data_IF_964242800107
#
_entry.id   IF_964242800107
#
_cell.length_a   1.000
_cell.length_b   1.000
_cell.length_c   1.000
_cell.angle_alpha   90.00
_cell.angle_beta   90.00
_cell.angle_gamma   90.00
#
_symmetry.space_group_name_H-M   'P 1'
#
loop_
_entity.id
_entity.type
_entity.pdbx_description
1 polymer ?
#
# COMPACT_ATOMS: atom_id res chain seq x y z
N UNK A 1 -8.70 -25.21 1.53
CA UNK A 1 -10.02 -23.77 1.19
C UNK A 1 -9.13 -23.34 0.18
N UNK A 2 -9.96 -22.83 -0.69
CA UNK A 2 -9.61 -22.24 -2.00
C UNK A 2 -9.15 -20.77 -2.05
N UNK A 3 -8.23 -20.07 -1.98
CA UNK A 3 -7.55 -19.04 -2.07
C UNK A 3 -8.37 -18.56 -3.33
N UNK A 4 -9.04 -17.27 -3.86
CA UNK A 4 -9.79 -16.77 -4.81
C UNK A 4 -8.79 -17.38 -5.79
N UNK A 5 -8.79 -17.87 -6.66
CA UNK A 5 -7.90 -18.21 -7.95
C UNK A 5 -7.96 -16.95 -8.89
N UNK A 6 -7.19 -16.52 -9.40
CA UNK A 6 -6.71 -15.29 -10.63
C UNK A 6 -7.45 -14.86 -11.65
N UNK A 7 -8.02 -15.96 -12.04
CA UNK A 7 -9.68 -16.15 -12.65
C UNK A 7 -10.46 -14.87 -13.09
N UNK A 8 -10.85 -14.39 -11.63
CA UNK A 8 -11.89 -13.37 -11.31
C UNK A 8 -11.28 -11.94 -11.37
N UNK A 9 -10.30 -11.35 -11.73
CA UNK A 9 -10.01 -10.46 -11.61
C UNK A 9 -10.28 -9.75 -13.19
N UNK A 10 -10.39 -10.40 -13.88
CA UNK A 10 -10.89 -9.92 -15.26
C UNK A 10 -12.10 -9.38 -15.32
N UNK A 11 -12.82 -9.55 -14.43
CA UNK A 11 -14.69 -8.68 -14.36
C UNK A 11 -14.81 -7.51 -14.59
N UNK A 12 -15.35 -7.17 -15.62
CA UNK A 12 -15.76 -6.22 -16.06
C UNK A 12 -16.44 -5.32 -14.91
N UNK A 13 -16.04 -4.11 -14.96
CA UNK A 13 -16.89 -2.60 -14.25
C UNK A 13 -16.92 -2.89 -12.57
N UNK A 14 -15.58 -2.13 -12.22
CA UNK A 14 -15.57 -1.33 -10.95
C UNK A 14 -16.07 0.08 -11.55
N UNK A 15 -17.45 -0.10 -10.77
CA UNK A 15 -17.94 1.38 -10.72
C UNK A 15 -16.96 2.04 -10.61
N UNK A 16 -17.03 3.45 -11.42
CA UNK A 16 -16.46 4.47 -12.08
C UNK A 16 -16.52 5.10 -10.62
N UNK A 17 -16.99 4.98 -9.65
CA UNK A 17 -16.59 5.22 -8.06
C UNK A 17 -15.16 5.49 -7.71
N UNK A 18 -15.42 6.98 -6.88
CA UNK A 18 -14.18 7.46 -6.38
C UNK A 18 -13.35 6.33 -5.25
N UNK A 19 -11.86 6.01 -5.17
CA UNK A 19 -11.30 4.85 -4.57
C UNK A 19 -11.69 5.79 -3.09
N UNK A 20 -11.59 6.41 -3.10
CA UNK A 20 -11.81 7.28 -1.32
C UNK A 20 -13.09 6.34 -1.21
N UNK A 21 -14.44 6.86 -1.50
CA UNK A 21 -15.27 6.31 -1.25
C UNK A 21 -15.62 4.88 -1.27
N UNK A 22 -14.82 4.03 -2.56
CA UNK A 22 -14.87 2.44 -2.39
C UNK A 22 -14.16 2.06 -1.24
N UNK A 23 -13.32 2.66 -0.56
CA UNK A 23 -12.55 2.53 0.67
C UNK A 23 -13.12 3.17 2.31
N UNK A 24 -13.72 3.79 2.19
CA UNK A 24 -14.77 4.36 3.13
C UNK A 24 -15.56 3.22 3.34
N UNK A 25 -16.16 2.18 1.95
CA UNK A 25 -17.39 0.97 2.49
C UNK A 25 -16.40 0.09 2.88
N UNK A 26 -15.76 -0.27 2.77
CA UNK A 26 -14.48 -1.12 3.04
C UNK A 26 -13.70 -1.33 3.95
N UNK A 27 -13.63 0.24 5.16
CA UNK A 27 -13.05 -0.04 5.96
C UNK A 27 -13.60 -1.01 7.45
N UNK A 28 -14.63 -1.20 7.69
CA UNK A 28 -15.14 -1.98 8.63
C UNK A 28 -14.73 -3.98 8.44
N UNK A 29 -14.53 -3.93 6.93
CA UNK A 29 -13.96 -5.11 6.60
C UNK A 29 -12.70 -5.22 6.80
N UNK A 30 -11.46 -4.21 6.65
CA UNK A 30 -10.50 -4.45 6.01
C UNK A 30 -9.71 -4.12 7.49
N UNK A 31 -10.68 -3.23 8.77
CA UNK A 31 -10.00 -2.98 9.85
C UNK A 31 -10.33 -4.56 10.64
N UNK A 32 -11.12 -5.20 10.06
CA UNK A 32 -11.42 -6.61 10.98
C UNK A 32 -10.25 -7.60 10.72
N UNK A 33 -10.14 -7.60 9.03
CA UNK A 33 -9.14 -8.47 8.30
C UNK A 33 -7.51 -7.81 8.47
N UNK A 34 -6.67 -6.29 9.18
CA UNK A 34 -6.07 -6.34 9.48
C UNK A 34 -5.59 -6.51 11.08
N UNK A 35 -6.58 -6.44 11.50
CA UNK A 35 -6.45 -7.32 13.08
C UNK A 35 -6.36 -8.23 14.05
N UNK A 36 -6.64 -9.20 12.62
CA UNK A 36 -6.47 -10.77 12.87
C UNK A 36 -5.25 -11.09 12.61
N UNK A 37 -4.45 -11.48 13.74
CA UNK A 37 -3.11 -11.56 13.77
C UNK A 37 -2.31 -12.96 12.92
N UNK A 38 -1.66 -12.84 11.95
CA UNK A 38 -0.86 -13.64 11.14
C UNK A 38 -2.15 -13.99 10.01
N UNK A 39 -3.09 -13.29 9.72
CA UNK A 39 -4.23 -13.61 8.60
C UNK A 39 -3.81 -13.15 7.05
N UNK A 40 -2.88 -11.53 7.35
CA UNK A 40 -2.52 -11.22 6.04
C UNK A 40 -0.83 -11.17 5.59
N UNK A 41 -0.66 -10.83 4.56
CA UNK A 41 0.95 -10.74 4.17
C UNK A 41 1.81 -10.20 5.39
N UNK A 42 1.07 -8.72 5.66
CA UNK A 42 1.47 -7.85 6.52
C UNK A 42 2.48 -8.12 7.64
N UNK A 43 1.77 -9.14 8.80
CA UNK A 43 1.94 -9.94 9.82
C UNK A 43 2.63 -11.10 9.24
N UNK A 44 3.14 -11.60 8.33
CA UNK A 44 3.90 -13.00 7.70
C UNK A 44 5.23 -12.53 7.23
N UNK A 45 5.26 -11.38 6.81
CA UNK A 45 6.45 -10.87 5.96
C UNK A 45 6.83 -9.55 5.31
N UNK A 46 5.02 -8.83 5.11
CA UNK A 46 5.46 -7.84 4.44
C UNK A 46 6.08 -6.57 5.06
N UNK A 47 5.80 -6.07 6.48
CA UNK A 47 5.79 -5.54 7.30
C UNK A 47 7.56 -5.37 7.41
N UNK A 48 8.04 -6.26 7.75
CA UNK A 48 9.47 -6.80 8.07
C UNK A 48 10.58 -6.87 7.10
N UNK A 49 10.05 -6.94 5.89
CA UNK A 49 10.57 -6.21 4.64
C UNK A 49 10.68 -4.99 3.62
N UNK A 50 9.51 -3.97 4.24
CA UNK A 50 9.49 -2.50 4.46
C UNK A 50 10.05 -2.03 5.22
N UNK A 51 10.07 -2.65 6.60
CA UNK A 51 10.88 -1.82 7.89
C UNK A 51 12.42 -1.66 7.22
N UNK A 52 12.65 -2.98 6.54
CA UNK A 52 14.52 -2.56 5.83
C UNK A 52 14.58 -0.85 5.06
N UNK A 53 13.75 -0.89 4.59
CA UNK A 53 13.90 0.37 3.53
C UNK A 53 13.58 1.93 4.59
N UNK A 54 13.15 1.70 5.42
CA UNK A 54 12.85 2.57 6.25
C UNK A 54 13.93 3.46 7.69
N UNK A 55 14.31 4.48 7.14
CA UNK A 55 14.98 4.86 8.48
C UNK A 55 15.25 5.08 9.62
N UNK A 56 15.88 5.20 10.21
CA UNK A 56 15.71 5.26 12.14
C UNK A 56 15.02 6.64 12.35
N UNK A 57 14.84 6.75 13.57
CA UNK A 57 13.58 7.68 14.13
C UNK A 57 14.11 9.19 13.88
N UNK A 58 13.71 10.17 12.96
CA UNK A 58 13.89 11.57 13.25
C UNK A 58 13.02 12.65 13.64
N UNK A 59 12.82 13.34 13.59
CA UNK A 59 11.86 14.29 13.84
C UNK A 59 10.03 14.49 14.00
N UNK A 60 9.82 13.89 12.24
CA UNK A 60 8.34 13.85 12.59
C UNK A 60 8.54 12.73 10.92
N UNK A 61 7.71 11.82 11.48
CA UNK A 61 6.91 10.55 10.34
C UNK A 61 5.90 11.17 9.97
N UNK A 62 5.21 11.30 8.86
CA UNK A 62 4.14 11.27 8.04
C UNK A 62 3.79 9.50 7.52
N UNK A 63 2.62 8.86 7.59
CA UNK A 63 2.01 7.87 7.70
C UNK A 63 0.91 8.43 6.10
N UNK A 64 1.25 8.50 5.22
CA UNK A 64 -0.07 8.68 4.45
C UNK A 64 -0.90 7.59 3.52
N UNK A 65 -2.17 7.63 3.96
CA UNK A 65 -3.05 6.46 3.84
C UNK A 65 -2.59 5.24 4.76
N UNK A 66 -3.22 5.98 6.30
CA UNK A 66 -2.67 4.78 7.37
C UNK A 66 -3.25 3.71 7.69
N UNK A 67 -5.28 4.12 7.29
CA UNK A 67 -5.52 3.24 6.99
C UNK A 67 -5.99 2.96 8.65
N UNK A 68 -6.46 2.01 9.43
CA UNK A 68 -6.58 1.82 10.66
C UNK A 68 -5.67 1.54 11.83
N UNK A 69 -4.19 2.27 11.61
CA UNK A 69 -3.07 2.65 11.61
C UNK A 69 -2.35 1.82 12.07
N UNK A 70 -2.45 0.59 11.91
CA UNK A 70 -1.13 -1.20 12.30
C UNK A 70 0.01 -0.46 12.79
N UNK A 71 0.62 0.18 10.46
CA UNK A 71 1.74 0.38 10.46
C UNK A 71 2.30 2.11 11.49
N UNK A 72 1.65 2.73 11.46
CA UNK A 72 1.87 3.92 12.34
C UNK A 72 2.06 3.61 14.02
N UNK A 73 1.10 2.40 14.45
CA UNK A 73 2.06 1.62 15.91
C UNK A 73 2.64 1.11 16.02
N UNK A 74 3.23 0.35 14.34
CA UNK A 74 4.32 -0.33 14.68
C UNK A 74 5.99 0.49 14.60
N UNK A 75 5.63 2.11 13.96
CA UNK A 75 6.43 2.83 13.61
C UNK A 75 6.68 3.22 15.06
N UNK A 76 5.77 4.16 15.81
CA UNK A 76 5.89 4.53 17.23
C UNK A 76 6.57 3.57 18.29
N UNK A 77 6.07 2.37 18.14
CA UNK A 77 6.85 1.44 18.87
C UNK A 77 8.47 1.64 18.71
N UNK A 78 8.90 1.32 17.35
CA UNK A 78 10.11 1.53 16.66
C UNK A 78 10.71 3.13 17.23
N UNK A 79 9.90 4.17 17.79
CA UNK A 79 10.41 5.19 18.58
C UNK A 79 10.47 6.42 17.48
N UNK A 80 9.38 6.27 16.18
CA UNK A 80 9.20 7.50 15.54
C UNK A 80 8.07 8.59 16.24
N UNK A 81 7.93 9.37 16.11
CA UNK A 81 7.30 10.75 15.88
C UNK A 81 6.21 10.88 15.19
N UNK A 82 5.00 10.33 15.39
CA UNK A 82 4.05 9.85 14.23
C UNK A 82 3.11 10.79 13.92
N UNK A 83 2.54 11.31 12.49
CA UNK A 83 1.19 12.12 11.99
C UNK A 83 0.91 11.28 11.07
N UNK A 84 -0.39 10.91 11.37
CA UNK A 84 -0.70 9.84 10.26
C UNK A 84 -2.33 10.68 9.36
N UNK A 85 -2.23 10.40 8.38
CA UNK A 85 -4.13 10.79 7.59
C UNK A 85 -4.13 9.83 6.67
N UNK A 86 -5.35 9.65 6.71
CA UNK A 86 -6.81 9.06 5.91
C UNK A 86 -7.89 9.77 5.03
N UNK A 87 -8.34 9.36 4.49
CA UNK A 87 -9.14 10.09 3.30
C UNK A 87 -10.69 9.29 4.29
N UNK A 88 -10.36 7.89 4.41
CA UNK A 88 -11.43 7.63 5.45
C UNK A 88 -11.60 7.97 6.64
N UNK A 89 -13.12 8.34 7.07
CA UNK A 89 -13.38 8.71 8.68
C UNK A 89 -13.65 7.63 9.22
N UNK A 90 -14.06 6.60 8.79
CA UNK A 90 -14.11 5.32 9.72
C UNK A 90 -12.60 4.92 9.85
N UNK A 91 -11.63 5.02 8.48
CA UNK A 91 -10.38 4.44 9.39
C UNK A 91 -9.74 5.08 10.08
N UNK A 92 -10.13 6.27 10.27
CA UNK A 92 -9.48 7.18 11.06
C UNK A 92 -10.05 7.57 12.59
N UNK A 93 -11.24 7.14 12.51
CA UNK A 93 -11.75 6.91 14.30
C UNK A 93 -11.30 5.15 14.46
N UNK A 94 -11.08 4.15 13.93
CA UNK A 94 -10.84 2.98 14.10
C UNK A 94 -9.09 2.76 14.56
N UNK A 95 -8.39 3.73 13.92
CA UNK A 95 -7.06 4.15 14.37
C UNK A 95 -7.09 4.95 15.66
N UNK A 96 -7.83 5.83 15.70
CA UNK A 96 -7.91 6.51 17.42
C UNK A 96 -8.37 5.60 18.39
N UNK A 97 -9.26 4.34 18.01
CA UNK A 97 -10.00 4.01 18.84
C UNK A 97 -8.72 2.66 19.87
N UNK A 98 -7.94 2.41 18.29
CA UNK A 98 -6.63 1.52 18.72
C UNK A 98 -5.53 2.24 19.41
N UNK A 99 -5.01 3.10 19.53
CA UNK A 99 -4.46 4.18 19.91
C UNK A 99 -4.66 5.79 19.87
N UNK A 100 -5.54 5.77 21.38
CA UNK A 100 -5.71 7.12 21.54
C UNK A 100 -5.15 7.92 21.49
N UNK A 101 -3.12 8.02 21.36
CA UNK A 101 -2.16 8.90 21.40
C UNK A 101 -1.32 9.11 19.79
N UNK A 102 -1.64 8.65 19.15
CA UNK A 102 -1.70 8.79 17.82
C UNK A 102 -2.34 10.40 17.35
N UNK A 103 -1.46 11.02 16.46
CA UNK A 103 -2.06 12.26 15.85
C UNK A 103 -2.54 11.92 14.61
N UNK A 104 -3.53 11.83 14.47
CA UNK A 104 -4.61 11.27 13.30
C UNK A 104 -5.18 12.54 13.04
N UNK A 105 -5.39 12.43 11.46
CA UNK A 105 -6.20 13.52 10.60
C UNK A 105 -7.05 12.64 9.86
N UNK A 106 -8.15 12.82 9.27
CA UNK A 106 -9.07 12.61 7.94
C UNK A 106 -8.73 13.70 7.23
N UNK A 107 -7.85 13.07 5.98
CA UNK A 107 -7.35 14.59 5.00
C UNK A 107 -7.06 13.49 3.60
N UNK A 108 -7.32 14.01 2.03
CA UNK A 108 -7.08 13.68 1.57
C UNK A 108 -5.31 13.86 0.81
N UNK A 109 -4.60 12.33 0.52
CA UNK A 109 -3.09 12.86 0.42
C UNK A 109 -2.68 14.12 -0.34
N UNK A 110 -3.61 13.90 -1.38
CA UNK A 110 -3.23 15.06 -2.06
C UNK A 110 -3.73 16.72 -2.16
N UNK A 111 -3.82 16.74 -0.52
CA UNK A 111 -4.04 18.30 0.31
C UNK A 111 -4.06 17.76 1.70
N UNK A 112 -2.27 17.53 2.07
CA UNK A 112 -2.03 17.42 3.41
C UNK A 112 -2.29 18.48 4.19
N UNK A 113 -2.89 18.61 5.56
CA UNK A 113 -3.34 19.57 6.37
C UNK A 113 -1.80 19.69 7.53
N UNK A 114 -0.96 19.98 6.90
CA UNK A 114 0.56 19.71 7.28
C UNK A 114 1.26 21.25 6.85
N UNK A 115 2.15 22.04 7.49
CA UNK A 115 2.92 22.90 7.13
C UNK A 115 3.79 22.27 5.74
N UNK A 116 5.19 23.26 5.13
CA UNK A 116 5.88 22.42 5.08
C UNK A 116 7.14 22.49 4.84
N UNK A 117 7.86 21.40 4.45
CA UNK A 117 9.01 21.30 5.52
C UNK A 117 8.98 20.67 7.18
N UNK A 118 7.92 20.37 7.39
CA UNK A 118 7.78 19.61 9.13
C UNK A 118 7.98 18.36 9.30
N UNK A 119 8.05 17.87 8.60
CA UNK A 119 8.50 16.20 8.02
C UNK A 119 9.95 15.97 7.51
N UNK A 120 10.60 14.93 8.22
CA UNK A 120 11.85 14.26 7.39
C UNK A 120 11.85 12.94 6.68
N UNK A 121 10.55 12.24 7.39
CA UNK A 121 10.22 11.04 6.71
C UNK A 121 8.52 11.18 6.14
N UNK A 122 8.64 10.59 5.30
CA UNK A 122 6.99 10.05 4.59
C UNK A 122 7.01 8.76 4.63
N UNK A 123 5.65 8.38 4.88
CA UNK A 123 5.81 6.68 4.68
C UNK A 123 4.33 6.52 3.77
N UNK A 124 4.01 5.60 2.48
CA UNK A 124 2.83 5.26 2.17
C UNK A 124 3.17 4.43 1.98
N UNK A 125 2.64 3.21 2.64
CA UNK A 125 2.41 1.76 2.70
C UNK A 125 1.45 1.66 2.28
N UNK A 126 1.14 0.35 1.13
CA UNK A 126 0.18 0.07 0.01
C UNK A 126 -1.25 0.62 0.01
N UNK A 127 -0.80 2.45 0.11
CA UNK A 127 -1.86 3.29 -0.06
C UNK A 127 -1.95 4.12 -1.46
N UNK A 128 -0.72 4.05 -2.08
CA UNK A 128 -0.67 5.33 -3.39
C UNK A 128 -1.41 4.48 -4.32
N UNK A 129 -1.67 2.81 -4.42
CA UNK A 129 -2.75 2.38 -6.21
C UNK A 129 -3.98 3.32 -5.53
N UNK A 130 -3.94 3.23 -4.27
CA UNK A 130 -5.52 3.45 -4.03
C UNK A 130 -5.52 4.58 -3.80
N UNK A 131 -5.17 5.55 -4.43
CA UNK A 131 -5.68 7.15 -4.54
C UNK A 131 -6.20 7.46 -5.70
N UNK A 132 -6.93 8.14 -5.74
CA UNK A 132 -7.59 9.13 -7.03
C UNK A 132 -5.91 9.90 -7.81
N UNK A 133 -6.01 10.69 -6.61
CA UNK A 133 -4.60 11.93 -7.37
C UNK A 133 -3.69 11.03 -6.97
N UNK A 134 -2.74 9.95 -6.90
CA UNK A 134 -0.99 9.66 -6.84
C UNK A 134 -0.06 10.76 -7.38
N UNK A 135 -0.15 11.25 -8.21
CA UNK A 135 0.82 12.23 -8.07
C UNK A 135 0.74 13.54 -7.17
N UNK A 136 -0.79 13.35 -6.95
CA UNK A 136 -1.02 14.84 -6.18
C UNK A 136 -0.44 14.42 -4.83
N UNK A 137 -0.56 13.21 -4.40
CA UNK A 137 -0.45 12.57 -2.84
C UNK A 137 1.35 12.90 -2.73
N UNK A 138 2.54 12.54 -3.98
CA UNK A 138 3.81 12.63 -4.04
C UNK A 138 4.12 13.89 -3.86
N UNK A 139 3.24 14.82 -4.76
CA UNK A 139 3.57 16.55 -4.83
C UNK A 139 3.43 16.75 -3.19
N UNK A 140 2.70 16.45 -2.70
CA UNK A 140 2.14 17.06 -1.40
C UNK A 140 3.31 16.23 -0.48
N UNK A 141 3.61 15.18 -0.54
CA UNK A 141 4.53 14.36 0.04
C UNK A 141 5.68 15.35 0.29
N UNK A 142 6.62 15.47 -0.84
CA UNK A 142 7.47 16.60 -1.34
C UNK A 142 7.27 17.39 -0.53
N UNK A 143 5.80 18.29 -0.55
CA UNK A 143 6.05 19.70 0.08
C UNK A 143 6.33 19.47 1.90
N UNK A 144 5.75 18.86 1.82
CA UNK A 144 6.30 18.31 3.62
C UNK A 144 7.13 18.08 4.43
N UNK A 145 7.77 17.06 3.86
CA UNK A 145 9.16 16.48 3.58
C UNK A 145 10.11 18.26 3.66
N UNK A 146 10.97 18.05 4.74
CA UNK A 146 12.38 19.13 4.21
C UNK A 146 13.19 18.34 3.24
N UNK A 147 14.02 19.52 2.90
CA UNK A 147 14.70 19.19 2.07
C UNK A 147 16.01 17.84 2.57
N UNK A 148 16.28 17.23 1.26
CA UNK A 148 16.85 15.28 2.16
C UNK A 148 16.29 14.68 3.31
N UNK A 149 14.87 14.88 3.42
CA UNK A 149 13.60 13.91 3.50
C UNK A 149 13.57 12.69 2.79
N UNK A 150 12.88 11.77 3.21
CA UNK A 150 12.86 10.55 2.64
C UNK A 150 11.45 10.50 2.64
N UNK A 151 11.11 10.09 1.28
CA UNK A 151 9.79 9.21 1.27
C UNK A 151 9.56 7.51 1.30
N UNK A 152 9.30 6.91 1.83
CA UNK A 152 9.25 5.44 1.54
C UNK A 152 8.18 4.45 1.73
N UNK A 153 7.97 4.09 -0.03
CA UNK A 153 6.42 3.11 -0.23
C UNK A 153 6.85 2.02 -0.22
N UNK A 154 5.64 1.48 -0.33
CA UNK A 154 5.07 0.19 -0.69
C UNK A 154 3.98 -0.19 -1.55
N UNK A 155 4.04 -0.58 -2.89
CA UNK A 155 2.77 -0.75 -3.45
C UNK A 155 2.54 -2.17 -3.89
N UNK A 156 1.72 -2.60 -4.34
CA UNK A 156 0.96 -3.61 -4.99
C UNK A 156 2.08 -4.08 -6.33
N UNK A 157 2.85 -4.83 -6.73
CA UNK A 157 3.70 -4.40 -8.00
C UNK A 157 3.14 -4.35 -9.18
N UNK A 158 3.21 -3.16 -10.36
CA UNK A 158 2.70 -3.34 -11.26
C UNK A 158 2.44 -4.56 -12.33
N UNK A 159 3.44 -5.66 -12.05
CA UNK A 159 3.40 -6.69 -12.79
C UNK A 159 2.22 -7.23 -12.46
N UNK A 160 2.07 -7.47 -10.90
CA UNK A 160 1.64 -8.75 -10.20
C UNK A 160 -0.51 -7.55 -10.54
N UNK A 161 -0.13 -6.51 -10.68
CA UNK A 161 -1.91 -6.00 -10.52
C UNK A 161 -2.21 -5.88 -11.95
N UNK A 162 -1.35 -6.46 -13.03
CA UNK A 162 -1.31 -5.98 -14.63
C UNK A 162 -1.81 -7.53 -15.12
N UNK A 163 -2.39 -8.81 -14.00
CA UNK A 163 -2.10 -9.94 -15.04
C UNK A 163 -2.54 -10.93 -13.42
N UNK A 164 -2.65 -12.16 -14.57
CA UNK A 164 -3.20 -13.34 -13.29
C UNK A 164 -2.69 -14.68 -13.41
N UNK A 165 -2.05 -15.54 -12.82
CA UNK A 165 -1.92 -16.75 -13.21
C UNK A 165 -2.96 -17.77 -14.31
N UNK A 166 -2.86 -18.50 -14.96
CA UNK A 166 -3.79 -19.22 -15.58
C UNK A 166 -4.05 -20.90 -14.73
N UNK A 167 -3.81 -20.76 -13.54
CA UNK A 167 -4.05 -21.77 -12.82
C UNK A 167 -2.95 -22.12 -11.42
N UNK A 168 -3.73 -22.97 -10.96
CA UNK A 168 -3.15 -22.88 -9.33
C UNK A 168 -1.89 -23.42 -9.29
N UNK A 169 -0.98 -24.09 -10.54
CA UNK A 169 0.03 -24.79 -10.48
C UNK A 169 1.32 -23.90 -9.70
N UNK A 170 2.68 -24.51 -9.22
CA UNK A 170 3.27 -24.08 -9.18
C UNK A 170 4.23 -23.03 -10.89
N UNK A 171 4.52 -24.42 -11.54
CA UNK A 171 4.53 -23.32 -12.76
C UNK A 171 3.65 -23.31 -13.94
N UNK A 172 2.46 -22.32 -13.45
CA UNK A 172 1.03 -22.34 -14.30
C UNK A 172 1.73 -20.67 -14.65
N UNK A 173 1.61 -20.64 -15.59
CA UNK A 173 1.82 -18.99 -16.60
C UNK A 173 1.05 -17.93 -16.12
N UNK A 174 1.79 -17.06 -15.79
CA UNK A 174 1.57 -16.01 -15.80
C UNK A 174 1.08 -15.11 -16.98
N UNK A 175 -0.46 -14.57 -17.22
CA UNK A 175 -0.63 -13.94 -17.96
C UNK A 175 -1.44 -12.80 -18.08
N UNK A 176 -1.07 -11.12 -18.97
CA UNK A 176 -1.39 -10.46 -19.06
C UNK A 176 -2.29 -10.20 -20.06
N UNK A 177 -4.03 -10.15 -19.80
CA UNK A 177 -4.74 -9.79 -20.79
C UNK A 177 -5.24 -9.16 -21.96
N UNK A 178 -4.91 -7.95 -20.93
CA UNK A 178 -4.94 -6.51 -21.41
C UNK A 178 -3.55 -5.41 -21.92
N UNK A 179 -3.80 -4.94 -21.53
CA UNK A 179 -2.58 -3.51 -21.49
C UNK A 179 -1.76 -3.49 -20.34
N UNK A 180 -0.12 -3.63 -20.27
CA UNK A 180 0.14 -3.46 -19.10
C UNK A 180 0.57 -1.84 -18.89
N UNK A 181 0.57 -0.77 -19.95
CA UNK A 181 0.85 0.67 -20.24
C UNK A 181 -0.32 1.32 -19.37
N UNK A 182 -1.58 0.45 -19.88
CA UNK A 182 -3.10 1.74 -19.93
C UNK A 182 -3.03 1.26 -17.98
N UNK A 183 -3.53 2.48 -17.60
CA UNK A 183 -4.42 2.46 -16.07
C UNK A 183 -6.16 1.95 -16.34
N UNK A 184 -5.75 1.10 -15.14
CA UNK A 184 -7.58 0.59 -15.17
C UNK A 184 -8.02 0.39 -13.26
N UNK A 185 -8.88 0.49 -13.00
CA UNK A 185 -9.69 0.11 -11.80
C UNK A 185 -9.57 -1.05 -11.75
N UNK A 186 -9.71 -1.71 -10.05
CA UNK A 186 -10.05 -3.04 -9.76
C UNK A 186 -10.16 -3.38 -8.57
N UNK A 187 -11.17 -4.35 -8.23
CA UNK A 187 -11.39 -4.72 -6.74
C UNK A 187 -11.11 -6.05 -6.80
N UNK A 188 -10.57 -6.53 -5.62
CA UNK A 188 -9.92 -8.21 -5.08
C UNK A 188 -10.82 -8.21 -3.84
N UNK A 189 -12.08 -9.11 -4.03
CA UNK A 189 -12.49 -9.47 -2.95
C UNK A 189 -11.57 -11.22 -2.31
N UNK A 190 -11.44 -10.59 -1.09
CA UNK A 190 -10.81 -12.02 -0.15
C UNK A 190 -11.64 -12.72 0.65
N UNK A 191 -11.65 -13.35 1.02
CA UNK A 191 -12.93 -14.24 2.46
C UNK A 191 -11.53 -15.38 2.99
N UNK A 192 -11.78 -15.21 4.34
CA UNK A 192 -10.64 -16.03 5.13
C UNK A 192 -10.94 -16.19 6.28
N UNK A 193 -11.49 -17.28 6.88
CA UNK A 193 -11.64 -17.44 8.79
C UNK A 193 -12.82 -17.48 9.10
N UNK A 194 -13.67 -16.97 7.89
CA UNK A 194 -14.97 -15.63 8.39
C UNK A 194 -14.79 -14.39 7.74
N UNK A 195 -13.67 -14.01 7.62
CA UNK A 195 -13.44 -12.76 7.27
C UNK A 195 -13.35 -12.36 6.15
N UNK A 196 -14.36 -11.04 5.90
CA UNK A 196 -13.93 -10.39 4.35
C UNK A 196 -13.55 -9.46 3.88
N UNK A 197 -12.73 -9.22 2.53
CA UNK A 197 -12.13 -7.43 2.71
C UNK A 197 -12.37 -7.61 0.87
N UNK A 198 -12.62 -6.52 0.54
CA UNK A 198 -12.59 -6.08 -0.69
C UNK A 198 -11.01 -4.90 -0.86
N UNK A 199 -10.94 -4.82 -1.21
CA UNK A 199 -9.54 -4.02 -1.92
C UNK A 199 -9.88 -3.40 -3.28
N UNK A 200 -9.90 -2.02 -3.68
CA UNK A 200 -10.35 -0.96 -4.49
C UNK A 200 -9.50 -0.24 -4.79
N UNK A 201 -8.11 -0.78 -5.77
CA UNK A 201 -6.78 -0.24 -6.43
C UNK A 201 -7.22 0.28 -7.90
N UNK A 202 -6.45 1.04 -8.35
CA UNK A 202 -5.91 1.52 -9.79
C UNK A 202 -4.69 0.98 -10.13
N UNK A 203 -4.60 -0.08 -11.01
CA UNK A 203 -3.24 -0.36 -11.73
C UNK A 203 -3.01 0.87 -12.79
N UNK A 204 -1.56 1.39 -12.15
CA UNK A 204 -1.09 1.88 -13.08
C UNK A 204 0.44 1.70 -13.03
N UNK A 205 1.67 1.52 -14.60
CA UNK A 205 2.10 1.35 -14.98
C UNK A 205 3.45 1.98 -13.71
N UNK A 206 4.45 0.45 -14.06
CA UNK A 206 5.81 1.21 -12.90
C UNK A 206 6.34 2.53 -13.14
N UNK A 207 6.31 3.40 -14.51
CA UNK A 207 6.80 4.56 -15.29
C UNK A 207 5.66 5.49 -14.42
N UNK A 208 4.21 5.42 -14.62
CA UNK A 208 3.41 6.28 -13.45
C UNK A 208 4.36 6.56 -12.43
N UNK A 209 4.52 6.03 -11.61
CA UNK A 209 4.88 6.23 -10.01
C UNK A 209 6.31 6.60 -10.21
N UNK A 210 7.45 6.24 -11.37
CA UNK A 210 8.28 6.93 -11.20
C UNK A 210 8.49 8.75 -11.57
N UNK A 211 7.79 8.50 -12.81
CA UNK A 211 7.28 10.10 -13.16
C UNK A 211 6.68 10.88 -12.08
N UNK A 212 6.09 10.53 -11.48
CA UNK A 212 5.51 11.58 -10.34
C UNK A 212 6.86 11.66 -9.08
N UNK A 213 7.03 10.67 -8.91
CA UNK A 213 8.30 10.74 -8.04
C UNK A 213 9.41 11.62 -8.84
N UNK A 214 9.65 11.79 -9.47
CA UNK A 214 10.78 12.77 -10.81
C UNK A 214 9.94 13.62 -10.32
N UNK A 215 8.88 14.45 -11.06
CA UNK A 215 8.08 15.49 -11.40
C UNK A 215 8.22 16.12 -9.77
N UNK A 216 8.19 15.26 -8.45
CA UNK A 216 8.02 16.32 -7.19
C UNK A 216 9.55 16.18 -6.88
N UNK A 217 10.27 16.21 -7.24
CA UNK A 217 12.15 16.12 -6.92
C UNK A 217 12.35 14.98 -5.95
N UNK A 218 11.81 13.95 -6.16
CA UNK A 218 12.72 12.52 -5.82
C UNK A 218 13.56 12.23 -6.64
N UNK A 219 14.54 11.87 -5.94
CA UNK A 219 15.76 10.64 -5.90
C UNK A 219 15.43 9.45 -5.67
N UNK A 220 15.34 8.11 -6.43
CA UNK A 220 15.34 6.92 -5.49
C UNK A 220 16.62 6.55 -5.22
N UNK A 221 16.55 6.26 -4.14
CA UNK A 221 17.75 6.04 -3.10
C UNK A 221 17.93 3.93 -3.47
N UNK A 222 16.76 3.21 -3.12
CA UNK A 222 16.25 1.89 -2.79
C UNK A 222 15.04 1.68 -3.68
N UNK A 223 15.27 0.29 -4.55
CA UNK A 223 14.22 -0.13 -4.61
C UNK A 223 14.44 -1.84 -4.51
N UNK A 224 13.65 -2.66 -4.13
CA UNK A 224 13.17 -3.67 -3.30
C UNK A 224 11.95 -4.41 -4.35
N UNK A 225 12.13 -5.54 -5.05
CA UNK A 225 10.86 -6.29 -5.56
C UNK A 225 11.02 -7.36 -5.06
N UNK A 226 9.72 -7.75 -4.31
CA UNK A 226 9.58 -8.79 -3.36
C UNK A 226 8.32 -9.83 -3.68
N UNK A 227 8.70 -10.84 -4.00
CA UNK A 227 7.99 -12.16 -4.15
C UNK A 227 7.79 -12.27 -2.59
N UNK A 228 7.33 -13.88 -2.39
CA UNK A 228 6.41 -14.68 -1.27
C UNK A 228 7.88 -15.68 -0.66
N UNK A 229 8.42 -14.59 0.07
CA UNK A 229 9.79 -15.85 0.88
C UNK A 229 9.42 -17.80 1.06
N UNK A 230 10.22 -17.83 1.71
CA UNK A 230 9.76 -19.42 1.27
C UNK A 230 9.71 -19.84 2.75
N UNK A 231 9.85 -18.68 4.12
CA UNK A 231 8.95 -18.92 4.89
C UNK A 231 7.52 -19.03 5.15
N UNK A 232 7.10 -18.49 4.29
CA UNK A 232 5.66 -18.01 4.27
C UNK A 232 4.48 -19.07 3.23
N UNK A 233 5.26 -19.50 2.61
CA UNK A 233 4.56 -20.91 1.65
C UNK A 233 3.95 -21.98 2.34
N UNK A 234 2.84 -21.82 3.23
CA UNK A 234 2.27 -22.40 3.80
C UNK A 234 1.44 -23.70 2.66
N UNK A 235 1.47 -23.84 1.30
CA UNK A 235 1.19 -24.97 0.68
C UNK A 235 1.66 -24.44 -0.58
N UNK A 236 2.26 -25.65 -1.83
CA UNK A 236 2.69 -25.79 -2.97
C UNK A 236 2.20 -24.79 -3.61
N UNK A 237 1.00 -24.66 -3.89
CA UNK A 237 0.06 -23.76 -4.87
C UNK A 237 0.58 -22.40 -4.67
N UNK A 238 1.00 -22.00 -3.41
CA UNK A 238 1.97 -20.74 -3.76
C UNK A 238 3.29 -19.90 -3.94
N UNK A 239 4.16 -21.21 -4.72
CA UNK A 239 5.22 -21.20 -4.82
C UNK A 239 5.21 -20.16 -6.29
N UNK A 240 3.92 -20.31 -6.86
CA UNK A 240 3.78 -19.84 -8.21
C UNK A 240 4.00 -18.76 -7.82
N UNK A 241 4.06 -17.52 -7.06
CA UNK A 241 3.79 -16.31 -5.68
C UNK A 241 5.77 -16.03 -6.16
N UNK A 242 6.59 -16.98 -6.20
CA UNK A 242 8.18 -16.87 -5.90
C UNK A 242 8.63 -16.50 -7.05
N UNK A 243 7.75 -16.69 -7.93
CA UNK A 243 8.69 -16.38 -9.78
C UNK A 243 8.15 -14.87 -9.90
N UNK A 244 7.43 -14.10 -9.38
CA UNK A 244 7.31 -12.51 -10.01
C UNK A 244 7.35 -11.74 -8.32
N UNK A 245 7.47 -10.58 -8.44
CA UNK A 245 7.07 -9.69 -7.51
C UNK A 245 5.95 -9.26 -6.97
N UNK A 246 5.22 -9.66 -6.00
CA UNK A 246 4.14 -9.19 -5.52
C UNK A 246 4.09 -7.27 -4.68
N UNK A 247 5.48 -7.41 -4.28
CA UNK A 247 5.38 -6.12 -3.96
C UNK A 247 6.81 -5.32 -4.15
N UNK A 248 6.44 -3.83 -4.74
CA UNK A 248 7.37 -2.97 -4.62
C UNK A 248 7.88 -1.92 -3.41
N UNK A 249 9.09 -1.95 -3.31
CA UNK A 249 9.66 -1.16 -2.23
C UNK A 249 10.58 -0.30 -2.96
N UNK A 250 10.30 1.23 -1.89
CA UNK A 250 10.76 2.32 -3.02
C UNK A 250 11.33 3.28 -1.52
N UNK A 251 12.55 3.29 -1.59
CA UNK A 251 13.08 4.59 -0.95
C UNK A 251 13.61 5.69 -1.52
N UNK A 252 12.87 7.31 -1.52
CA UNK A 252 12.99 8.02 -2.49
C UNK A 252 13.62 9.24 -1.26
N UNK A 253 15.02 10.33 -1.94
CA UNK A 253 15.43 11.12 -1.40
C UNK A 253 14.49 12.35 -1.96
N UNK A 254 14.22 13.25 -1.33
CA UNK A 254 14.01 14.84 -1.96
C UNK A 254 15.08 15.70 -1.86
N UNK A 255 15.73 16.15 -3.10
CA UNK A 255 16.20 17.49 -3.15
C UNK A 255 16.14 18.42 -3.58
#
# INVERSE_FOLDING_TARGET
MSEPGASDRLTEGVPADDLSEAWERAAPGFTAWARAPMHDSYWRFHRDQFLEIVPSPGRLTLDIGCGEGRLSRDLKALGHAIVAVDASPTMVANARAADGSLEIHVADAARLPLADAVADLAIAFMSLQDMDDMPGAIREAARVLAPGGRLCLAIVHPLNSAGAFAGEEAESPFVIAGSYLEPFRYTDELERDGLAVTFASEHRPLEAYFEALAAAGFVVERLHEHAVPDAAIGHERQRRWQRLPLFLHVRALRV
#
